data_IF_028560796916
#
_entry.id   IF_028560796916
#
_cell.length_a   1.000
_cell.length_b   1.000
_cell.length_c   1.000
_cell.angle_alpha   90.00
_cell.angle_beta   90.00
_cell.angle_gamma   90.00
#
_symmetry.space_group_name_H-M   'P 1'
#
loop_
_entity.id
_entity.type
_entity.pdbx_description
1 polymer ?
#
# COMPACT_ATOMS: atom_id res chain seq x y z
N UNK A 1 -15.92 15.57 -7.51
CA UNK A 1 -15.56 13.78 -8.40
C UNK A 1 -15.88 12.94 -7.18
N UNK A 2 -17.08 11.96 -7.22
CA UNK A 2 -17.31 10.88 -6.28
C UNK A 2 -16.04 9.98 -6.12
N UNK A 3 -15.53 9.72 -4.97
CA UNK A 3 -14.37 8.20 -4.53
C UNK A 3 -15.02 7.38 -5.87
N UNK A 4 -16.57 6.70 -5.78
CA UNK A 4 -17.35 5.87 -6.27
C UNK A 4 -16.98 5.98 -7.55
N UNK A 5 -16.70 7.27 -8.05
CA UNK A 5 -16.67 7.30 -9.51
C UNK A 5 -15.19 7.27 -10.28
N UNK A 6 -13.90 7.29 -9.19
CA UNK A 6 -13.01 6.74 -9.67
C UNK A 6 -13.15 5.70 -9.53
N UNK A 7 -13.49 4.26 -9.12
CA UNK A 7 -13.38 2.84 -8.86
C UNK A 7 -13.52 2.20 -10.03
N UNK A 8 -14.38 2.92 -11.29
CA UNK A 8 -14.10 2.76 -12.60
C UNK A 8 -12.90 2.48 -13.25
N UNK A 9 -11.56 3.30 -12.94
CA UNK A 9 -10.40 3.87 -13.41
C UNK A 9 -9.31 3.54 -12.59
N UNK A 10 -9.10 3.00 -11.48
CA UNK A 10 -7.99 2.71 -10.59
C UNK A 10 -8.59 1.21 -10.02
N UNK A 11 -7.54 0.74 -9.54
CA UNK A 11 -7.57 -0.30 -8.73
C UNK A 11 -6.60 0.25 -7.29
N UNK A 12 -7.10 -0.21 -6.56
CA UNK A 12 -6.99 -0.14 -5.32
C UNK A 12 -5.69 -0.68 -4.30
N UNK A 13 -4.72 -0.44 -4.24
CA UNK A 13 -3.54 -1.56 -3.54
C UNK A 13 -3.65 -0.80 -2.06
N UNK A 14 -3.82 -1.56 -0.94
CA UNK A 14 -3.72 -1.24 0.50
C UNK A 14 -2.28 -1.21 0.96
N UNK A 15 -1.82 -0.80 1.74
CA UNK A 15 -0.30 -0.62 2.82
C UNK A 15 -0.49 -2.08 3.77
N UNK A 16 0.05 -3.10 3.00
CA UNK A 16 0.51 -4.38 3.76
C UNK A 16 1.31 -4.39 5.16
N UNK A 17 2.16 -3.26 5.24
CA UNK A 17 2.68 -3.06 6.46
C UNK A 17 1.48 -2.46 7.51
N UNK A 18 1.08 -1.42 7.11
CA UNK A 18 -0.42 -1.40 8.27
C UNK A 18 -1.22 -2.28 8.41
N UNK A 19 -1.79 -2.99 7.19
CA UNK A 19 -3.04 -3.89 6.82
C UNK A 19 -2.87 -4.70 8.62
N UNK A 20 -1.41 -5.57 8.37
CA UNK A 20 -0.83 -6.14 9.37
C UNK A 20 -1.00 -5.40 10.58
N UNK A 21 -0.26 -4.50 11.02
CA UNK A 21 -0.19 -4.06 12.22
C UNK A 21 -1.89 -3.75 12.89
N UNK A 22 -2.67 -3.28 12.00
CA UNK A 22 -3.71 -3.31 12.35
C UNK A 22 -4.95 -4.48 12.68
N UNK A 23 -4.18 -5.96 12.11
CA UNK A 23 -4.74 -6.99 12.84
C UNK A 23 -3.72 -7.52 13.94
N UNK A 24 -2.78 -7.16 14.61
CA UNK A 24 -1.85 -7.38 15.49
C UNK A 24 -2.30 -6.97 16.76
N UNK A 25 -2.72 -5.53 16.47
CA UNK A 25 -3.04 -4.71 17.17
C UNK A 25 -4.58 -5.24 18.40
N UNK A 26 -5.42 -6.27 17.88
CA UNK A 26 -6.23 -7.02 18.17
C UNK A 26 -5.95 -7.97 19.51
N UNK A 27 -4.44 -8.11 19.08
CA UNK A 27 -3.71 -9.60 19.65
C UNK A 27 -2.87 -8.99 21.04
N UNK A 28 -2.98 -9.89 22.15
CA UNK A 28 -2.00 -9.79 23.18
C UNK A 28 -0.82 -10.19 22.48
N UNK A 29 0.18 -9.46 23.98
CA UNK A 29 1.80 -9.14 23.01
C UNK A 29 2.25 -10.43 22.76
N UNK A 30 2.21 -11.60 23.69
CA UNK A 30 2.59 -13.05 23.71
C UNK A 30 2.07 -13.77 22.00
N UNK A 31 1.01 -13.27 21.21
CA UNK A 31 1.13 -13.54 20.24
C UNK A 31 1.29 -12.81 18.65
N UNK A 32 1.54 -11.59 18.76
CA UNK A 32 1.93 -10.13 17.98
C UNK A 32 2.97 -10.87 16.91
N UNK A 33 4.09 -11.35 17.67
CA UNK A 33 5.21 -11.99 17.00
C UNK A 33 5.36 -12.79 16.25
N UNK A 34 4.93 -13.74 16.43
CA UNK A 34 4.52 -14.66 16.12
C UNK A 34 3.37 -14.52 14.81
N UNK A 35 2.23 -13.73 14.60
CA UNK A 35 1.18 -13.25 13.97
C UNK A 35 1.97 -12.23 12.78
N UNK A 36 2.87 -11.63 13.31
CA UNK A 36 3.71 -10.96 12.41
C UNK A 36 4.48 -11.49 11.19
N UNK A 37 5.02 -12.68 11.80
CA UNK A 37 5.99 -13.75 10.79
C UNK A 37 5.18 -14.30 10.25
N UNK A 38 4.20 -14.20 10.50
CA UNK A 38 2.80 -15.61 9.72
C UNK A 38 2.52 -14.47 8.62
N UNK A 39 2.01 -13.48 9.04
CA UNK A 39 1.27 -12.71 7.90
C UNK A 39 2.43 -11.95 6.77
N UNK A 40 3.60 -11.90 7.69
CA UNK A 40 4.94 -11.45 6.49
C UNK A 40 5.21 -12.50 5.68
N UNK A 41 5.36 -13.72 6.11
CA UNK A 41 5.77 -14.64 5.33
C UNK A 41 4.39 -14.86 4.15
N UNK A 42 2.95 -14.94 4.69
CA UNK A 42 1.96 -14.91 3.61
C UNK A 42 1.79 -13.84 2.83
N UNK A 43 2.16 -12.70 2.69
CA UNK A 43 2.57 -11.63 1.94
C UNK A 43 3.54 -11.94 0.83
N UNK A 44 4.51 -12.65 1.36
CA UNK A 44 5.93 -12.77 0.41
C UNK A 44 5.96 -13.49 -0.36
N UNK A 45 4.29 -14.41 -0.45
CA UNK A 45 4.77 -15.61 -1.81
C UNK A 45 4.12 -14.95 -3.16
N UNK A 46 4.85 -15.30 -4.15
CA UNK A 46 5.37 -14.75 -5.57
C UNK A 46 4.12 -14.45 -6.21
N UNK A 47 3.05 -16.00 -5.84
CA UNK A 47 1.28 -15.29 -6.93
C UNK A 47 0.34 -15.31 -5.78
N UNK A 48 -0.12 -14.71 -6.70
CA UNK A 48 -1.92 -14.10 -5.71
C UNK A 48 -2.21 -15.65 -4.97
N UNK A 49 -2.36 -16.34 -5.69
CA UNK A 49 -3.26 -17.87 -5.04
C UNK A 49 -2.26 -18.25 -3.95
N UNK A 50 -0.87 -18.39 -4.62
CA UNK A 50 -0.06 -18.55 -2.79
C UNK A 50 -0.63 -18.01 -1.96
N UNK A 51 -0.16 -16.61 -1.84
CA UNK A 51 -0.75 -15.31 -0.80
C UNK A 51 -1.68 -15.78 -0.33
N UNK A 52 -2.78 -15.72 -1.48
CA UNK A 52 -4.57 -15.68 -0.46
C UNK A 52 -4.44 -17.09 -0.02
N UNK A 53 -3.71 -18.34 -0.17
CA UNK A 53 -4.27 -19.51 0.59
C UNK A 53 -3.41 -19.43 1.64
N UNK A 54 -2.35 -18.98 1.83
CA UNK A 54 -1.73 -18.89 2.68
C UNK A 54 -1.95 -17.76 3.76
N UNK A 55 -2.59 -16.20 3.30
CA UNK A 55 -3.29 -15.57 4.29
C UNK A 55 -4.79 -16.21 4.80
N UNK A 56 -5.15 -16.80 4.36
CA UNK A 56 -6.76 -17.87 4.77
C UNK A 56 -6.27 -18.78 5.98
N UNK A 57 -5.26 -19.78 5.61
CA UNK A 57 -4.54 -20.26 6.63
C UNK A 57 -4.03 -19.44 8.04
N UNK A 58 -3.27 -18.33 7.66
CA UNK A 58 -3.55 -17.43 8.91
C UNK A 58 -5.21 -17.02 9.62
N UNK A 59 -5.80 -16.84 8.85
CA UNK A 59 -7.27 -16.32 9.30
C UNK A 59 -7.97 -17.66 9.96
N UNK A 60 -7.31 -18.77 9.68
CA UNK A 60 -7.80 -20.15 10.37
C UNK A 60 -7.48 -19.73 11.66
N UNK A 61 -6.15 -19.70 12.10
CA UNK A 61 -5.36 -19.47 13.31
C UNK A 61 -6.33 -18.24 14.17
N UNK A 62 -5.81 -17.25 13.30
CA UNK A 62 -6.63 -16.31 13.99
C UNK A 62 -7.78 -16.60 14.57
N UNK A 63 -8.90 -17.18 14.15
CA UNK A 63 -10.24 -17.23 14.75
C UNK A 63 -10.57 -18.49 15.55
N UNK A 64 -9.46 -19.16 15.91
CA UNK A 64 -9.27 -19.70 17.35
C UNK A 64 -8.97 -18.67 18.48
N UNK A 65 -8.43 -17.51 18.31
CA UNK A 65 -7.63 -16.18 19.07
C UNK A 65 -9.45 -15.03 19.65
N UNK A 66 -8.88 -14.70 18.15
CA UNK A 66 -9.32 -13.43 18.02
C UNK A 66 -10.40 -12.78 16.83
N UNK A 67 -11.49 -12.67 16.90
CA UNK A 67 -12.59 -12.85 15.84
C UNK A 67 -12.87 -11.36 15.71
N UNK A 68 -12.26 -10.29 16.00
CA UNK A 68 -11.55 -8.96 15.69
C UNK A 68 -10.51 -9.04 15.15
N UNK A 69 -9.65 -9.87 15.37
CA UNK A 69 -8.33 -10.00 14.02
C UNK A 69 -8.46 -10.82 13.18
N UNK A 70 -9.78 -11.44 12.91
CA UNK A 70 -10.20 -11.99 11.57
C UNK A 70 -10.84 -11.11 11.26
N UNK A 71 -11.94 -10.11 11.32
CA UNK A 71 -12.67 -9.32 10.92
C UNK A 71 -11.92 -8.24 10.29
N UNK A 72 -10.64 -8.20 11.03
CA UNK A 72 -9.27 -6.66 10.43
C UNK A 72 -8.81 -7.53 9.66
N UNK A 73 -8.25 -8.70 9.64
CA UNK A 73 -7.91 -9.80 8.65
C UNK A 73 -8.63 -9.70 6.78
N UNK A 74 -9.63 -9.68 6.89
CA UNK A 74 -10.82 -9.88 6.07
C UNK A 74 -10.80 -8.45 5.21
N UNK A 75 -11.03 -7.41 6.58
CA UNK A 75 -11.34 -5.80 5.51
C UNK A 75 -10.00 -5.83 4.23
N UNK A 76 -10.71 -5.47 3.58
CA UNK A 76 -9.60 -5.17 2.26
C UNK A 76 -8.46 -5.82 2.01
N UNK A 77 -8.80 -7.06 1.99
CA UNK A 77 -7.48 -8.42 1.79
C UNK A 77 -7.39 -8.06 0.51
N UNK A 78 -8.30 -7.92 -0.71
CA UNK A 78 -8.12 -8.03 -1.88
C UNK A 78 -7.40 -7.09 -2.51
N UNK A 79 -7.30 -6.26 -2.06
CA UNK A 79 -6.80 -4.67 -2.18
C UNK A 79 -5.33 -4.77 -1.45
N UNK A 80 -4.84 -5.75 -0.49
CA UNK A 80 -3.85 -5.70 -0.09
C UNK A 80 -2.87 -6.86 -0.96
N UNK A 81 -3.85 -7.60 -2.01
CA UNK A 81 -2.92 -8.49 -3.42
C UNK A 81 -3.07 -8.15 -4.54
N UNK A 82 -3.39 -6.68 -4.72
CA UNK A 82 -3.80 -5.99 -5.92
C UNK A 82 -2.35 -6.26 -6.82
N UNK A 83 -0.97 -5.84 -6.25
CA UNK A 83 0.31 -5.64 -6.57
C UNK A 83 0.29 -7.25 -7.54
N UNK A 84 -0.13 -8.41 -6.56
CA UNK A 84 -0.11 -9.62 -6.79
C UNK A 84 -0.88 -9.97 -7.91
N UNK A 85 -2.15 -9.65 -8.17
CA UNK A 85 -3.10 -9.84 -8.91
C UNK A 85 -2.66 -9.41 -10.64
N UNK A 86 -1.82 -8.29 -10.46
CA UNK A 86 -1.14 -8.39 -11.33
C UNK A 86 -0.14 -8.03 -12.01
N UNK A 87 0.44 -9.61 -11.03
CA UNK A 87 1.85 -9.87 -11.49
C UNK A 87 3.13 -9.37 -11.20
N UNK A 88 2.95 -8.15 -10.37
CA UNK A 88 4.19 -7.31 -10.27
C UNK A 88 4.43 -7.11 -8.78
N UNK A 89 4.40 -7.84 -8.12
CA UNK A 89 4.73 -7.90 -6.81
C UNK A 89 6.25 -8.01 -6.57
N UNK A 90 6.92 -8.81 -7.01
CA UNK A 90 8.62 -9.25 -6.97
C UNK A 90 8.71 -7.58 -7.66
N UNK A 91 8.58 -7.31 -8.50
CA UNK A 91 8.84 -6.49 -9.35
C UNK A 91 8.48 -4.62 -8.83
N UNK A 92 7.70 -4.59 -8.21
CA UNK A 92 7.71 -3.12 -7.55
C UNK A 92 7.00 -3.19 -6.31
N UNK A 93 6.95 -4.82 -5.25
CA UNK A 93 6.69 -4.54 -4.10
C UNK A 93 7.72 -3.98 -2.89
N UNK A 94 8.57 -3.59 -3.52
CA UNK A 94 9.64 -3.27 -2.53
C UNK A 94 9.26 -1.63 -2.53
N UNK A 95 8.41 -1.29 -3.37
CA UNK A 95 8.42 0.27 -3.23
C UNK A 95 6.98 0.33 -2.81
N UNK A 96 6.07 -0.45 -3.48
CA UNK A 96 4.85 -0.30 -3.57
C UNK A 96 3.59 -0.86 -2.98
N UNK A 97 4.32 -1.75 -2.27
CA UNK A 97 3.68 -2.80 -1.18
C UNK A 97 3.12 -2.14 0.09
N UNK A 98 4.16 -1.13 0.52
CA UNK A 98 4.06 -0.23 1.84
C UNK A 98 4.11 1.10 1.24
N UNK A 99 3.50 2.00 2.05
CA UNK A 99 3.44 3.55 2.44
C UNK A 99 4.52 4.13 2.78
N UNK A 100 5.88 3.78 2.62
CA UNK A 100 7.00 4.04 3.17
C UNK A 100 7.41 5.17 2.42
N UNK A 101 7.34 5.42 1.10
CA UNK A 101 7.53 6.63 0.45
C UNK A 101 7.17 7.71 0.84
N UNK A 102 5.67 7.71 0.98
CA UNK A 102 4.40 8.92 1.51
C UNK A 102 5.36 9.28 2.98
N UNK A 103 5.15 8.45 4.03
CA UNK A 103 5.15 8.28 4.94
C UNK A 103 7.12 9.36 5.63
N UNK A 104 8.05 9.08 4.49
CA UNK A 104 9.51 9.46 4.44
C UNK A 104 9.56 10.69 3.78
N UNK A 105 8.48 10.99 3.08
CA UNK A 105 8.47 12.96 2.65
C UNK A 105 7.69 13.70 3.47
N UNK A 106 6.49 12.66 4.23
CA UNK A 106 5.38 13.51 5.21
C UNK A 106 7.25 13.86 6.78
N UNK A 107 7.28 12.89 6.73
CA UNK A 107 8.69 13.13 7.85
C UNK A 107 9.22 14.54 7.56
N UNK A 108 9.91 14.36 6.51
CA UNK A 108 10.68 15.34 5.52
C UNK A 108 10.52 16.51 5.73
N UNK A 109 8.69 16.77 5.34
CA UNK A 109 8.61 18.10 5.38
C UNK A 109 8.28 18.59 7.03
N UNK A 110 7.83 17.38 8.39
CA UNK A 110 7.27 17.26 9.50
C UNK A 110 8.12 18.20 10.09
N UNK A 111 9.96 18.04 9.73
CA UNK A 111 11.14 18.22 10.19
C UNK A 111 11.31 20.11 9.72
N UNK A 112 10.82 20.52 8.84
CA UNK A 112 11.12 21.75 8.53
C UNK A 112 10.09 22.59 8.63
N UNK A 113 8.73 21.96 9.01
CA UNK A 113 7.28 23.13 9.33
C UNK A 113 6.97 22.94 11.40
N UNK A 114 7.85 22.01 11.70
CA UNK A 114 8.07 21.77 13.15
C UNK A 114 8.13 23.03 14.10
N UNK A 115 8.96 23.45 14.03
CA UNK A 115 9.50 24.97 14.54
C UNK A 115 8.25 26.02 14.28
N UNK A 116 7.29 25.91 13.17
CA UNK A 116 6.69 27.31 12.57
C UNK A 116 5.21 27.17 13.89
N UNK A 117 5.39 27.95 14.75
CA UNK A 117 4.63 27.81 16.12
C UNK A 117 3.38 28.44 15.77
N UNK A 118 3.12 29.62 14.87
CA UNK A 118 2.17 30.52 14.49
C UNK A 118 1.79 30.91 13.55
N UNK A 119 0.75 29.90 13.14
CA UNK A 119 0.75 29.91 11.33
C UNK A 119 -0.74 31.62 11.34
N UNK A 120 -0.78 32.52 10.42
CA UNK A 120 -1.76 33.60 10.33
C UNK A 120 -2.77 33.02 9.82
N UNK A 121 -2.71 32.32 8.25
CA UNK A 121 -3.57 31.96 7.37
C UNK A 121 -3.38 30.25 6.86
N UNK A 122 -4.53 29.59 5.81
CA UNK A 122 -4.14 29.00 4.91
C UNK A 122 -3.44 29.03 3.82
N UNK A 123 -3.05 30.66 3.04
CA UNK A 123 -2.07 30.39 2.21
C UNK A 123 -0.57 30.36 2.85
N UNK A 124 -0.63 31.04 4.11
CA UNK A 124 1.17 30.94 4.20
C UNK A 124 1.23 28.84 4.62
N UNK A 125 0.06 28.14 5.43
CA UNK A 125 0.86 27.42 5.19
C UNK A 125 0.81 26.45 4.18
N UNK A 126 0.41 26.61 3.01
CA UNK A 126 0.39 26.42 1.47
C UNK A 126 1.56 26.62 0.58
N UNK A 127 2.34 27.67 1.27
CA UNK A 127 3.45 28.12 -0.02
C UNK A 127 4.39 27.62 1.53
N UNK A 128 4.78 27.22 2.61
CA UNK A 128 5.50 26.44 3.41
C UNK A 128 5.92 25.14 3.33
N UNK A 129 4.56 24.47 3.02
CA UNK A 129 4.13 23.09 2.61
C UNK A 129 4.87 22.96 0.84
N UNK A 130 4.51 23.79 0.21
CA UNK A 130 5.24 23.75 -1.28
C UNK A 130 6.94 24.24 -1.20
N UNK A 131 7.07 25.13 -0.31
CA UNK A 131 8.95 25.11 -0.48
C UNK A 131 9.12 24.05 0.38
N UNK A 132 8.94 23.83 1.28
CA UNK A 132 9.89 21.80 1.89
C UNK A 132 9.67 20.99 0.80
N UNK A 133 8.37 20.81 -0.18
CA UNK A 133 8.12 20.13 -1.11
C UNK A 133 9.59 20.26 -2.26
N UNK A 134 9.38 21.16 -2.57
CA UNK A 134 10.51 22.10 -3.47
C UNK A 134 11.90 21.28 -3.54
N UNK A 135 12.32 21.55 -1.42
CA UNK A 135 13.63 21.36 -1.06
C UNK A 135 13.80 19.87 -0.99
N UNK A 136 13.29 19.15 -1.14
CA UNK A 136 12.94 17.82 -0.78
C UNK A 136 12.93 17.05 -2.04
N UNK A 137 12.47 17.16 -3.21
CA UNK A 137 12.58 16.79 -4.16
C UNK A 137 13.60 16.32 -4.91
N UNK A 138 14.52 16.72 -4.47
CA UNK A 138 16.38 16.63 -5.59
C UNK A 138 16.50 15.57 -4.65
N UNK A 139 16.47 15.38 -3.58
CA UNK A 139 17.07 14.06 -3.08
C UNK A 139 16.16 12.74 -2.52
N UNK A 140 14.75 12.94 -3.06
CA UNK A 140 13.99 11.56 -4.07
C UNK A 140 15.11 10.43 -4.28
N UNK A 141 14.61 9.28 -3.89
CA UNK A 141 15.26 8.24 -4.52
C UNK A 141 13.86 7.80 -5.94
N UNK A 142 14.49 7.54 -7.24
CA UNK A 142 13.31 6.85 -7.58
C UNK A 142 12.60 5.50 -7.21
N UNK A 143 11.40 5.56 -7.51
CA UNK A 143 10.68 3.82 -7.13
C UNK A 143 11.71 2.43 -7.35
N UNK A 144 11.63 1.65 -6.47
CA UNK A 144 12.59 0.49 -6.70
C UNK A 144 11.51 -0.10 -7.55
N UNK A 145 12.22 -0.86 -9.11
CA UNK A 145 11.40 -0.84 -10.14
C UNK A 145 10.59 -0.16 -10.54
N UNK A 146 10.92 0.77 -10.82
CA UNK A 146 10.58 2.19 -11.96
C UNK A 146 10.65 2.20 -13.17
N UNK A 147 11.14 1.19 -13.97
CA UNK A 147 11.53 0.81 -15.18
C UNK A 147 9.99 -0.40 -15.93
N UNK A 148 9.64 -1.16 -14.52
CA UNK A 148 8.54 -1.77 -14.54
C UNK A 148 7.24 -0.86 -14.54
N UNK A 149 7.17 0.67 -14.37
CA UNK A 149 5.86 1.43 -14.40
C UNK A 149 5.25 1.59 -16.05
N UNK A 150 5.59 1.27 -17.05
CA UNK A 150 4.86 1.17 -18.09
C UNK A 150 4.20 0.02 -18.04
N UNK A 151 5.08 -1.24 -17.72
CA UNK A 151 4.60 -2.50 -17.52
C UNK A 151 2.48 -2.63 -16.50
N UNK A 152 3.03 -2.02 -14.78
CA UNK A 152 2.25 -1.64 -14.29
C UNK A 152 1.11 -0.93 -15.16
N UNK A 153 1.52 0.14 -16.21
CA UNK A 153 0.13 0.78 -16.58
C UNK A 153 -0.70 -0.20 -17.63
N UNK A 154 0.14 -0.79 -18.36
CA UNK A 154 -0.90 -1.99 -19.31
C UNK A 154 -1.24 -2.48 -18.68
N UNK A 155 -0.75 -3.49 -17.58
CA UNK A 155 -1.91 -4.86 -16.20
C UNK A 155 -2.94 -3.62 -15.91
N UNK A 156 -2.43 -3.15 -15.11
CA UNK A 156 -4.11 -1.91 -14.73
C UNK A 156 -4.91 -1.37 -15.89
N UNK A 157 -4.88 -1.42 -17.21
CA UNK A 157 -5.62 -1.45 -17.81
C UNK A 157 -6.12 -2.15 -18.72
N UNK A 158 -5.64 -3.25 -18.66
CA UNK A 158 -6.03 -4.68 -18.84
C UNK A 158 -7.18 -5.13 -18.01
N UNK A 159 -6.77 -4.90 -16.78
CA UNK A 159 -7.69 -5.17 -15.30
C UNK A 159 -8.96 -4.52 -15.68
N UNK A 160 -8.83 -3.35 -15.45
CA UNK A 160 -10.19 -2.44 -15.81
C UNK A 160 -10.61 -2.30 -17.25
N UNK A 161 -10.00 -3.53 -18.42
CA UNK A 161 -10.71 -3.40 -19.52
C UNK A 161 -10.76 -2.19 -20.29
N UNK A 162 -10.34 -1.30 -19.84
CA UNK A 162 -10.28 0.32 -20.59
C UNK A 162 -9.09 -0.20 -21.96
N UNK A 163 -8.78 -1.14 -22.44
CA UNK A 163 -7.85 -0.91 -23.90
C UNK A 163 -8.38 -2.41 -24.62
N UNK A 164 -9.16 -2.30 -25.78
CA UNK A 164 -9.48 -3.38 -26.61
C UNK A 164 -8.42 -5.01 -26.69
N UNK A 165 -9.02 -5.88 -26.39
CA UNK A 165 -7.80 -7.28 -26.75
C UNK A 165 -7.38 -6.87 -28.42
N UNK A 166 -7.73 -5.81 -29.37
CA UNK A 166 -6.88 -5.97 -30.25
C UNK A 166 -5.82 -4.91 -30.04
N UNK A 167 -5.57 -4.16 -29.65
CA UNK A 167 -4.50 -3.19 -29.08
C UNK A 167 -3.12 -3.63 -27.98
N UNK A 168 -3.53 -5.24 -27.45
CA UNK A 168 -2.82 -5.83 -26.78
C UNK A 168 -1.63 -6.60 -27.93
N UNK A 169 -2.27 -6.88 -28.94
CA UNK A 169 -0.90 -7.98 -29.79
C UNK A 169 -0.34 -7.15 -30.99
N UNK A 170 -0.50 -5.79 -30.65
CA UNK A 170 0.44 -4.89 -31.19
C UNK A 170 1.69 -4.71 -30.41
#
# INVERSE_FOLDING_TARGET
MDVLSLIRYALIQRCQWHKRENVLSYLVKEHQETFRRKLQRAYQEPTYEKAKAALMKVKKELSLINESAVRSLEEGLEETLTLHRLGLFEKLGKSLKTSNSIESVMSLIEQRTQKVDYWKNSNQKQRWLATALLEIEPRLNRIRGYRYLPELRTAIQRELRIISKQEMAA
#
